data_IF_064894726935
#
_entry.id   IF_064894726935
#
_cell.length_a   1.000
_cell.length_b   1.000
_cell.length_c   1.000
_cell.angle_alpha   90.00
_cell.angle_beta   90.00
_cell.angle_gamma   90.00
#
_symmetry.space_group_name_H-M   'P 1'
#
loop_
_entity.id
_entity.type
_entity.pdbx_description
1 polymer ?
#
# COMPACT_ATOMS: atom_id res chain seq x y z
N UNK A 1 9.65 -72.42 -26.28
CA UNK A 1 9.26 -71.26 -26.89
C UNK A 1 9.68 -69.62 -25.71
N UNK A 2 10.50 -69.76 -25.68
CA UNK A 2 10.63 -68.02 -25.65
C UNK A 2 10.25 -67.37 -24.47
N UNK A 3 10.69 -66.81 -23.24
CA UNK A 3 11.50 -65.88 -22.94
C UNK A 3 11.27 -64.63 -22.67
N UNK A 4 11.87 -63.27 -22.14
CA UNK A 4 12.00 -61.97 -20.97
C UNK A 4 10.97 -62.12 -20.23
N UNK A 5 11.85 -61.80 -19.03
CA UNK A 5 12.18 -60.80 -18.01
C UNK A 5 11.92 -59.14 -18.42
N UNK A 6 11.67 -58.71 -17.40
CA UNK A 6 11.88 -57.21 -17.06
C UNK A 6 11.92 -56.91 -15.68
N UNK A 7 12.96 -56.41 -14.97
CA UNK A 7 13.03 -55.90 -13.45
C UNK A 7 12.10 -54.52 -13.25
N UNK A 8 11.00 -54.72 -12.30
CA UNK A 8 10.51 -53.09 -11.80
C UNK A 8 11.08 -53.39 -10.35
N UNK A 9 12.27 -53.10 -10.14
CA UNK A 9 12.36 -52.81 -8.84
C UNK A 9 13.77 -52.07 -8.91
N UNK A 10 14.23 -51.67 -10.25
CA UNK A 10 15.07 -50.41 -10.89
C UNK A 10 15.13 -49.21 -10.83
N UNK A 11 13.14 -48.97 -11.03
CA UNK A 11 12.54 -47.17 -11.49
C UNK A 11 12.27 -46.63 -9.82
N UNK A 12 12.49 -47.41 -8.87
CA UNK A 12 11.98 -46.49 -8.02
C UNK A 12 12.60 -45.74 -7.25
N UNK A 13 13.81 -45.93 -7.43
CA UNK A 13 14.88 -45.35 -6.63
C UNK A 13 15.60 -44.13 -7.28
N UNK A 14 15.43 -44.20 -8.72
CA UNK A 14 16.16 -42.62 -9.49
C UNK A 14 14.84 -41.80 -9.01
N UNK A 15 14.06 -41.95 -8.93
CA UNK A 15 12.43 -40.79 -9.07
C UNK A 15 12.49 -39.91 -7.83
N UNK A 16 12.67 -41.29 -6.59
CA UNK A 16 13.18 -40.46 -5.12
C UNK A 16 14.36 -39.49 -5.18
N UNK A 17 15.42 -40.03 -5.77
CA UNK A 17 16.31 -38.93 -5.81
C UNK A 17 16.58 -38.15 -6.52
N UNK A 18 15.81 -38.20 -7.37
CA UNK A 18 15.47 -36.53 -8.67
C UNK A 18 14.82 -35.92 -8.09
N UNK A 19 14.19 -36.14 -7.02
CA UNK A 19 12.81 -35.39 -6.03
C UNK A 19 13.26 -34.58 -5.22
N UNK A 20 13.92 -35.13 -4.61
CA UNK A 20 14.85 -34.59 -3.24
C UNK A 20 15.79 -33.60 -3.45
N UNK A 21 16.57 -33.83 -4.70
CA UNK A 21 17.27 -32.67 -4.78
C UNK A 21 16.98 -31.16 -5.61
N UNK A 22 15.81 -31.78 -6.06
CA UNK A 22 14.81 -30.55 -6.46
C UNK A 22 14.34 -29.99 -5.78
N UNK A 23 14.16 -30.03 -4.41
CA UNK A 23 13.17 -29.61 -3.46
C UNK A 23 14.04 -29.04 -2.54
N UNK A 24 15.77 -29.15 -2.52
CA UNK A 24 16.69 -28.98 -2.12
C UNK A 24 17.16 -27.60 -2.32
N UNK A 25 17.77 -27.71 -3.79
CA UNK A 25 17.84 -26.52 -4.75
C UNK A 25 16.54 -25.63 -4.40
N UNK A 26 15.65 -25.91 -4.54
CA UNK A 26 14.44 -24.83 -4.47
C UNK A 26 14.54 -23.93 -3.12
N UNK A 27 14.82 -24.58 -2.06
CA UNK A 27 14.59 -24.23 -0.69
C UNK A 27 16.22 -23.07 -0.23
N UNK A 28 17.14 -23.05 -1.19
CA UNK A 28 18.24 -22.55 -1.26
C UNK A 28 17.62 -21.17 -1.98
N UNK A 29 17.18 -20.81 -3.12
CA UNK A 29 16.94 -19.96 -4.00
C UNK A 29 15.60 -18.97 -3.28
N UNK A 30 15.01 -19.66 -1.96
CA UNK A 30 14.16 -18.85 -1.44
C UNK A 30 14.75 -18.09 -0.65
N UNK A 31 15.84 -18.06 -0.22
CA UNK A 31 16.84 -17.02 1.21
C UNK A 31 17.54 -15.95 -0.09
N UNK A 32 16.84 -15.45 -0.75
CA UNK A 32 17.72 -14.10 -1.74
C UNK A 32 16.88 -13.51 -1.82
N UNK A 33 15.39 -13.19 -1.10
CA UNK A 33 14.75 -11.69 -0.64
C UNK A 33 14.87 -12.03 0.44
N UNK A 34 16.23 -10.74 0.85
CA UNK A 34 16.33 -10.45 2.66
C UNK A 34 15.29 -9.76 2.97
N UNK A 35 14.46 -10.32 3.72
CA UNK A 35 12.69 -10.26 4.08
C UNK A 35 12.94 -8.99 5.44
N UNK A 36 13.81 -7.86 5.22
CA UNK A 36 13.87 -6.91 5.97
C UNK A 36 13.06 -5.24 5.40
N UNK A 37 11.48 -5.64 5.92
CA UNK A 37 10.87 -4.62 5.28
C UNK A 37 10.79 -2.83 5.37
N UNK A 38 11.69 -2.96 6.68
CA UNK A 38 11.77 -1.93 7.33
C UNK A 38 12.30 -0.76 6.76
N UNK A 39 13.33 -1.15 5.38
CA UNK A 39 13.80 0.09 4.55
C UNK A 39 12.42 0.75 3.78
N UNK A 40 11.44 -0.05 3.76
CA UNK A 40 9.88 0.70 3.02
C UNK A 40 9.52 1.90 3.88
N UNK A 41 9.68 1.91 5.06
CA UNK A 41 9.11 2.38 6.44
C UNK A 41 9.88 3.41 7.02
N UNK A 42 11.59 3.43 6.95
CA UNK A 42 12.86 3.80 7.22
C UNK A 42 13.45 5.37 6.94
N UNK A 43 14.01 6.11 7.08
CA UNK A 43 14.36 7.03 6.42
C UNK A 43 15.78 6.44 5.95
N UNK A 44 16.55 6.86 4.99
CA UNK A 44 18.19 6.43 4.37
C UNK A 44 19.33 7.32 5.23
N UNK A 45 20.01 6.75 5.14
CA UNK A 45 21.27 7.30 5.50
C UNK A 45 21.34 6.87 7.60
N UNK A 46 22.39 7.81 8.09
CA UNK A 46 22.43 7.45 9.18
C UNK A 46 21.52 7.74 10.06
N UNK A 47 22.00 8.05 11.66
CA UNK A 47 20.99 8.86 12.71
C UNK A 47 21.81 9.54 13.52
N UNK A 48 23.70 9.97 13.10
CA UNK A 48 24.66 10.50 13.51
C UNK A 48 24.28 12.19 14.01
N UNK A 49 22.67 12.46 13.18
CA UNK A 49 22.36 13.96 13.42
C UNK A 49 21.52 13.71 15.34
N UNK A 50 20.77 12.84 15.49
CA UNK A 50 20.32 12.64 16.54
C UNK A 50 21.33 12.89 17.81
N UNK A 51 22.85 12.57 17.54
CA UNK A 51 23.90 13.12 18.64
C UNK A 51 24.32 14.05 18.37
N UNK A 52 23.82 15.00 17.85
CA UNK A 52 24.55 16.48 17.64
C UNK A 52 24.52 17.08 19.10
N UNK A 53 25.37 17.63 19.10
CA UNK A 53 25.90 18.74 20.49
C UNK A 53 24.45 19.65 20.66
N UNK A 54 24.21 19.95 21.66
CA UNK A 54 23.19 20.87 22.02
C UNK A 54 23.32 22.16 21.54
N UNK A 55 22.75 23.69 20.86
CA UNK A 55 23.06 24.82 20.66
C UNK A 55 23.45 25.65 21.89
N UNK A 56 24.40 26.17 21.71
CA UNK A 56 24.65 27.15 22.91
C UNK A 56 25.05 28.28 22.58
N UNK A 57 23.76 29.46 23.44
CA UNK A 57 24.23 30.61 22.99
C UNK A 57 25.68 31.35 22.82
N UNK A 58 26.26 32.10 22.22
CA UNK A 58 27.14 33.34 22.27
C UNK A 58 27.41 34.06 22.91
N UNK A 59 28.17 34.17 24.46
CA UNK A 59 28.16 34.82 25.14
C UNK A 59 29.37 35.94 24.63
N UNK A 60 28.76 37.45 24.74
CA UNK A 60 29.41 38.83 24.29
C UNK A 60 29.85 39.22 25.45
N UNK A 61 31.17 39.01 25.92
CA UNK A 61 32.16 40.45 26.49
C UNK A 61 31.77 41.90 26.30
N UNK A 62 31.93 42.38 27.74
CA UNK A 62 31.36 43.82 27.76
C UNK A 62 32.29 44.65 26.48
N UNK A 63 31.81 45.62 26.31
CA UNK A 63 32.45 46.50 25.24
C UNK A 63 32.43 46.27 23.97
N UNK A 64 32.19 44.79 23.27
CA UNK A 64 32.41 44.09 21.70
C UNK A 64 30.99 44.66 21.35
N UNK A 65 31.09 45.20 20.37
CA UNK A 65 29.66 44.94 19.16
C UNK A 65 29.50 43.70 19.05
N UNK A 66 28.33 42.46 18.60
CA UNK A 66 28.09 41.90 17.58
C UNK A 66 27.70 42.60 16.44
N UNK A 67 26.78 41.77 15.16
CA UNK A 67 25.77 41.94 14.21
C UNK A 67 24.61 41.49 15.38
N UNK A 68 23.43 42.47 14.21
CA UNK A 68 22.11 42.00 14.52
C UNK A 68 21.54 40.52 14.28
N UNK A 69 20.88 39.77 15.06
CA UNK A 69 21.09 38.52 14.24
C UNK A 69 19.58 38.64 13.57
N UNK A 70 20.32 37.68 12.12
CA UNK A 70 19.18 37.46 10.93
C UNK A 70 18.52 36.13 11.74
N UNK A 71 17.11 36.54 11.52
CA UNK A 71 15.95 35.12 11.88
C UNK A 71 16.31 33.62 10.58
N UNK A 72 16.72 33.99 9.57
CA UNK A 72 17.24 33.03 8.36
C UNK A 72 17.21 31.48 8.81
N UNK A 73 18.20 31.79 9.85
CA UNK A 73 19.25 30.35 10.73
C UNK A 73 18.26 30.34 12.36
N UNK A 74 17.19 30.65 12.75
CA UNK A 74 16.28 30.87 13.66
C UNK A 74 16.01 29.17 13.48
N UNK A 75 16.46 28.65 14.66
CA UNK A 75 15.17 27.17 14.95
C UNK A 75 14.76 27.15 15.99
N UNK A 76 13.66 27.24 15.95
CA UNK A 76 12.53 27.45 16.99
C UNK A 76 12.45 25.51 17.95
N UNK A 77 12.29 26.24 19.54
CA UNK A 77 12.87 25.18 20.38
C UNK A 77 11.41 24.42 20.83
N UNK A 78 10.95 24.55 20.26
CA UNK A 78 9.86 23.73 20.78
C UNK A 78 9.69 22.14 20.13
N UNK A 79 9.28 21.37 21.71
CA UNK A 79 9.38 20.21 22.23
C UNK A 79 8.09 19.70 21.19
N UNK A 80 8.83 19.19 19.75
CA UNK A 80 7.64 17.88 19.00
C UNK A 80 7.76 16.80 19.69
N UNK A 81 6.79 15.82 20.26
CA UNK A 81 7.20 14.40 20.42
C UNK A 81 6.89 13.87 19.17
N UNK A 82 7.19 12.81 19.21
CA UNK A 82 7.19 11.85 17.99
C UNK A 82 8.48 10.89 17.93
N UNK A 83 8.31 10.15 17.17
CA UNK A 83 9.43 9.18 16.54
C UNK A 83 10.22 9.99 15.62
N UNK A 84 11.74 9.18 15.84
CA UNK A 84 13.02 10.07 15.29
C UNK A 84 13.94 9.16 14.83
N UNK A 85 14.15 9.23 13.71
CA UNK A 85 15.32 8.69 12.84
C UNK A 85 14.42 7.63 12.14
N UNK A 86 14.98 6.07 12.02
CA UNK A 86 14.30 4.78 11.90
C UNK A 86 12.78 4.39 12.42
N UNK A 87 12.97 5.40 13.38
CA UNK A 87 11.82 4.97 14.33
C UNK A 87 10.37 5.23 13.40
N UNK A 88 10.85 6.80 12.68
CA UNK A 88 9.59 7.37 12.23
C UNK A 88 9.29 6.65 11.14
N UNK A 89 8.04 6.54 10.61
CA UNK A 89 7.33 5.66 9.83
C UNK A 89 7.43 6.71 8.31
N UNK A 90 8.18 6.79 7.35
CA UNK A 90 8.03 7.79 6.22
C UNK A 90 6.85 7.36 5.16
N UNK A 91 6.47 6.28 5.17
CA UNK A 91 5.75 6.05 4.15
C UNK A 91 4.44 6.57 4.12
N UNK A 92 4.04 7.34 2.44
CA UNK A 92 2.97 8.09 2.42
C UNK A 92 1.27 7.94 3.06
N UNK A 93 1.18 8.83 3.89
CA UNK A 93 -0.40 9.01 4.62
C UNK A 93 -1.33 8.30 3.60
N UNK A 94 -1.98 7.38 4.15
CA UNK A 94 -3.64 6.74 3.17
C UNK A 94 -4.58 7.50 2.77
N UNK A 95 -4.91 8.35 1.44
CA UNK A 95 -5.50 8.61 1.32
C UNK A 95 -7.18 7.98 0.87
N UNK A 96 -8.55 7.96 1.02
CA UNK A 96 -9.31 7.45 0.85
C UNK A 96 -9.59 8.15 -0.51
N UNK A 97 -10.16 6.43 -1.66
CA UNK A 97 -10.05 6.61 -3.11
C UNK A 97 -11.34 6.09 -3.70
N UNK A 98 -12.54 7.32 -3.27
CA UNK A 98 -13.76 6.91 -3.86
C UNK A 98 -13.48 6.37 -5.34
N UNK A 99 -14.26 4.93 -5.57
CA UNK A 99 -14.35 4.53 -7.14
C UNK A 99 -15.76 4.31 -7.51
N UNK A 100 -16.82 5.26 -6.66
CA UNK A 100 -18.41 4.81 -6.93
C UNK A 100 -18.75 5.78 -7.53
N UNK A 101 -19.01 6.12 -8.50
CA UNK A 101 -19.84 7.49 -9.18
C UNK A 101 -20.58 8.46 -8.47
N UNK A 102 -19.90 9.83 -7.99
CA UNK A 102 -20.78 11.08 -7.33
C UNK A 102 -20.52 10.51 -5.68
N UNK A 103 -19.57 9.67 -5.45
CA UNK A 103 -19.09 9.31 -4.08
C UNK A 103 -17.94 10.40 -3.71
N UNK A 104 -18.04 10.83 -2.62
CA UNK A 104 -16.68 11.47 -1.83
C UNK A 104 -16.35 10.71 -0.23
N UNK A 105 -15.18 10.77 -0.06
CA UNK A 105 -14.63 10.00 0.74
C UNK A 105 -14.03 11.21 1.89
N UNK A 106 -13.71 11.57 2.86
CA UNK A 106 -13.26 12.11 3.77
C UNK A 106 -12.64 11.30 5.38
N UNK A 107 -11.08 11.02 5.22
CA UNK A 107 -10.51 10.65 6.80
C UNK A 107 -10.51 11.75 7.83
N UNK A 108 -11.20 11.54 8.91
CA UNK A 108 -11.24 12.53 9.86
C UNK A 108 -11.04 11.73 11.06
N UNK A 109 -10.04 12.45 12.37
CA UNK A 109 -9.89 11.53 13.27
C UNK A 109 -9.96 10.11 13.40
N UNK A 110 -9.62 9.35 12.82
CA UNK A 110 -9.85 7.63 13.01
C UNK A 110 -11.11 7.08 12.18
N UNK A 111 -11.25 7.93 11.34
CA UNK A 111 -12.64 7.48 10.55
C UNK A 111 -12.81 7.88 9.12
N UNK A 112 -12.98 7.13 8.22
CA UNK A 112 -13.40 7.41 6.73
C UNK A 112 -14.78 7.24 6.59
N UNK A 113 -15.29 8.55 6.65
CA UNK A 113 -16.94 8.73 6.01
C UNK A 113 -16.92 8.85 4.74
N UNK A 114 -17.92 8.55 3.84
CA UNK A 114 -18.21 8.73 2.34
C UNK A 114 -19.32 8.58 2.68
N UNK A 115 -20.15 9.13 1.28
CA UNK A 115 -21.28 9.47 1.05
C UNK A 115 -21.50 8.41 -0.46
N UNK A 116 -22.63 7.35 -1.16
CA UNK A 116 -22.72 6.98 -2.52
C UNK A 116 -24.10 6.96 -2.68
N UNK A 117 -25.01 6.93 -3.81
CA UNK A 117 -26.16 6.74 -3.89
C UNK A 117 -26.41 5.37 -3.96
N UNK A 118 -27.60 5.39 -3.13
CA UNK A 118 -28.26 4.08 -3.34
C UNK A 118 -28.42 3.09 -4.46
N UNK A 119 -28.59 3.45 -5.51
CA UNK A 119 -28.56 3.08 -6.63
C UNK A 119 -27.46 2.00 -6.90
N UNK A 120 -26.01 2.52 -6.18
CA UNK A 120 -24.96 1.71 -5.69
C UNK A 120 -24.51 0.16 -5.20
N UNK A 121 -25.81 0.40 -4.41
CA UNK A 121 -25.65 -0.85 -3.32
C UNK A 121 -24.84 -0.92 -2.41
N UNK A 122 -23.66 0.01 -2.19
CA UNK A 122 -22.74 -0.39 -1.32
C UNK A 122 -22.69 -0.68 -0.33
N UNK A 123 -23.81 -0.86 0.35
CA UNK A 123 -23.55 -1.38 1.72
C UNK A 123 -23.64 -2.53 1.48
N UNK A 124 -24.76 -3.15 0.86
CA UNK A 124 -25.00 -4.62 0.56
C UNK A 124 -23.86 -5.60 0.22
N UNK A 125 -22.89 -4.60 -0.43
CA UNK A 125 -21.53 -5.21 -0.86
C UNK A 125 -20.50 -5.77 -0.02
N UNK A 126 -20.25 -4.86 1.09
CA UNK A 126 -19.59 -4.68 2.02
C UNK A 126 -19.53 -5.77 3.07
N UNK A 127 -20.74 -6.59 3.46
CA UNK A 127 -20.28 -8.10 3.64
C UNK A 127 -19.40 -9.20 2.77
N UNK A 128 -19.65 -9.11 1.94
CA UNK A 128 -19.14 -9.91 0.65
C UNK A 128 -17.64 -8.99 0.48
N UNK A 129 -17.10 -8.23 0.52
CA UNK A 129 -15.68 -7.31 0.85
C UNK A 129 -15.19 -7.72 2.10
N UNK A 130 -15.84 -7.76 2.96
CA UNK A 130 -15.37 -7.89 4.11
C UNK A 130 -14.99 -9.60 4.63
N UNK A 131 -15.53 -10.27 4.09
CA UNK A 131 -15.35 -12.13 3.51
C UNK A 131 -14.57 -12.37 2.76
N UNK A 132 -14.03 -12.02 1.49
CA UNK A 132 -12.85 -11.94 0.67
C UNK A 132 -11.35 -11.86 1.62
N UNK A 133 -11.58 -10.77 2.13
CA UNK A 133 -10.41 -10.45 3.52
C UNK A 133 -10.25 -11.62 4.48
N UNK A 134 -11.08 -12.19 4.90
CA UNK A 134 -11.12 -13.13 5.79
C UNK A 134 -11.34 -12.47 6.97
N UNK A 135 -11.84 -11.25 7.20
CA UNK A 135 -12.66 -10.29 8.07
C UNK A 135 -14.33 -11.32 8.42
N UNK A 136 -14.11 -11.39 9.68
CA UNK A 136 -15.73 -12.10 9.86
C UNK A 136 -16.30 -11.05 10.88
N UNK A 137 -17.54 -11.12 10.64
CA UNK A 137 -19.18 -10.01 11.03
C UNK A 137 -19.27 -10.89 12.32
N UNK A 138 -19.09 -9.79 13.50
CA UNK A 138 -19.87 -10.46 15.00
C UNK A 138 -21.17 -10.00 15.24
N UNK A 139 -21.54 -8.97 14.32
CA UNK A 139 -23.17 -8.56 14.18
C UNK A 139 -23.42 -7.46 13.46
N UNK A 140 -24.51 -8.14 12.69
CA UNK A 140 -24.90 -6.95 11.60
C UNK A 140 -26.61 -6.62 11.85
N UNK A 141 -26.75 -5.03 11.40
CA UNK A 141 -28.43 -5.07 10.98
C UNK A 141 -27.86 -4.18 10.15
N UNK A 142 -29.22 -3.40 10.36
CA UNK A 142 -30.12 -2.45 9.02
C UNK A 142 -28.81 -1.10 8.87
N UNK A 143 -28.58 -0.57 9.52
CA UNK A 143 -27.38 0.54 9.80
C UNK A 143 -25.70 -0.04 10.63
N UNK A 144 -25.93 -1.11 10.78
CA UNK A 144 -24.54 -1.38 11.54
C UNK A 144 -24.08 -2.47 11.32
N UNK A 145 -22.77 -2.90 11.02
CA UNK A 145 -21.73 -3.88 10.84
C UNK A 145 -20.52 -3.65 11.79
N UNK A 146 -20.59 -4.67 12.85
CA UNK A 146 -19.57 -4.63 13.88
C UNK A 146 -18.51 -6.01 13.27
N UNK A 147 -17.26 -6.42 13.38
CA UNK A 147 -16.34 -7.27 13.03
C UNK A 147 -15.86 -7.79 13.72
N UNK A 148 -15.37 -9.36 13.85
CA UNK A 148 -14.37 -9.58 14.94
C UNK A 148 -13.11 -9.17 14.93
N UNK A 149 -12.47 -9.46 15.30
CA UNK A 149 -10.64 -9.29 15.48
C UNK A 149 -10.09 -9.90 14.31
N UNK A 150 -9.77 -9.32 13.32
CA UNK A 150 -8.94 -10.42 12.23
C UNK A 150 -7.39 -9.81 11.39
N UNK A 151 -6.71 -11.02 11.21
CA UNK A 151 -5.50 -10.48 10.81
C UNK A 151 -5.09 -9.72 9.45
N UNK A 152 -4.49 -8.59 9.46
CA UNK A 152 -4.54 -8.13 8.31
C UNK A 152 -3.17 -7.85 7.69
N UNK A 153 -2.86 -8.29 6.87
CA UNK A 153 -1.32 -8.88 6.29
C UNK A 153 -1.25 -7.47 4.74
N UNK A 154 0.25 -6.78 5.04
CA UNK A 154 0.57 -5.97 4.20
C UNK A 154 1.81 -6.00 3.83
N UNK A 155 2.07 -5.82 2.35
CA UNK A 155 3.38 -6.14 1.78
C UNK A 155 4.55 -5.33 2.42
N UNK A 156 4.02 -4.05 2.70
CA UNK A 156 5.22 -3.47 3.11
C UNK A 156 5.34 -3.07 4.70
N UNK A 157 4.93 -4.46 5.55
CA UNK A 157 5.12 -4.27 6.88
C UNK A 157 5.38 -6.20 7.20
N UNK A 158 6.47 -5.99 8.19
CA UNK A 158 6.78 -7.54 8.65
C UNK A 158 5.58 -8.27 9.57
N UNK A 159 5.05 -7.68 10.28
CA UNK A 159 3.96 -8.55 10.80
C UNK A 159 2.52 -7.99 10.82
N UNK A 160 1.86 -8.81 10.46
CA UNK A 160 0.54 -8.79 10.33
C UNK A 160 0.05 -8.05 11.71
N UNK A 161 -1.40 -7.10 11.34
CA UNK A 161 -1.52 -6.60 12.68
C UNK A 161 -3.05 -7.18 12.65
N UNK A 162 -3.53 -7.11 13.89
CA UNK A 162 -5.08 -7.44 14.08
C UNK A 162 -5.93 -6.66 14.37
N UNK A 163 -7.27 -6.02 13.62
CA UNK A 163 -8.15 -5.31 13.51
C UNK A 163 -9.31 -5.67 13.50
N UNK A 164 -10.17 -4.88 14.28
CA UNK A 164 -11.66 -5.41 13.99
C UNK A 164 -12.21 -4.02 13.67
N UNK A 165 -13.41 -3.63 12.66
CA UNK A 165 -14.08 -2.47 12.75
C UNK A 165 -15.27 -2.33 13.12
N UNK A 166 -16.00 -1.07 13.21
CA UNK A 166 -17.27 -0.78 13.27
C UNK A 166 -17.21 0.18 11.95
N UNK A 167 -18.75 -0.45 11.06
CA UNK A 167 -19.00 -0.01 9.99
C UNK A 167 -20.11 0.61 10.27
N UNK A 168 -20.89 1.97 10.30
CA UNK A 168 -22.41 2.46 10.56
C UNK A 168 -22.81 3.30 9.00
N UNK A 169 -24.28 3.02 8.53
CA UNK A 169 -25.05 3.17 7.37
C UNK A 169 -25.89 4.46 8.23
N UNK A 170 -25.85 5.47 7.59
CA UNK A 170 -27.07 6.74 7.60
C UNK A 170 -27.89 6.80 6.42
N UNK A 171 -29.03 7.09 6.31
CA UNK A 171 -29.89 6.82 5.22
C UNK A 171 -30.16 8.69 5.13
N UNK A 172 -29.71 9.17 3.48
CA UNK A 172 -30.06 10.51 3.14
C UNK A 172 -30.77 10.52 1.66
N UNK A 173 -31.93 10.99 2.16
CA UNK A 173 -32.55 10.78 0.68
C UNK A 173 -32.28 9.40 -0.45
N UNK A 174 -31.67 9.83 -1.44
CA UNK A 174 -31.34 8.70 -2.37
C UNK A 174 -29.99 8.61 -2.36
N UNK A 175 -29.41 8.69 -0.96
CA UNK A 175 -27.63 8.62 -1.01
C UNK A 175 -27.63 8.31 0.49
N UNK A 176 -26.88 7.12 0.58
CA UNK A 176 -26.09 6.48 1.96
C UNK A 176 -24.93 7.01 2.87
N UNK A 177 -25.01 7.24 3.70
CA UNK A 177 -23.49 8.06 4.13
C UNK A 177 -22.88 6.63 5.44
N UNK A 178 -22.08 6.12 4.47
CA UNK A 178 -21.29 4.85 5.60
C UNK A 178 -20.05 5.96 6.20
N UNK A 179 -19.14 5.22 7.23
CA UNK A 179 -18.41 5.90 8.51
C UNK A 179 -17.95 4.20 8.88
N UNK A 180 -16.81 3.79 8.17
CA UNK A 180 -15.80 3.31 9.02
C UNK A 180 -15.07 3.87 9.54
N UNK A 181 -15.18 3.00 11.04
CA UNK A 181 -13.93 3.39 12.44
C UNK A 181 -13.54 1.93 12.62
N UNK A 182 -12.35 2.16 13.19
CA UNK A 182 -11.36 1.27 13.95
C UNK A 182 -11.90 0.98 15.28
N UNK A 183 -11.79 -0.11 15.71
CA UNK A 183 -12.39 -0.66 17.50
C UNK A 183 -11.47 -0.91 17.73
N UNK A 184 -10.38 -1.60 17.18
CA UNK A 184 -9.47 -1.90 18.01
C UNK A 184 -7.91 -2.16 16.73
N UNK A 185 -6.10 -1.73 16.91
CA UNK A 185 -5.48 -2.12 15.99
C UNK A 185 -4.55 -2.49 17.09
N UNK A 186 -4.02 -3.64 16.91
CA UNK A 186 -2.46 -4.67 18.03
C UNK A 186 -1.49 -4.92 17.32
N UNK A 187 -0.72 -4.66 17.14
CA UNK A 187 0.45 -5.31 16.78
C UNK A 187 1.23 -6.50 17.68
N UNK A 188 0.97 -7.69 17.61
CA UNK A 188 1.74 -8.20 18.85
C UNK A 188 0.85 -7.71 20.33
N UNK A 189 1.59 -7.54 21.45
CA UNK A 189 1.40 -6.89 22.71
C UNK A 189 0.54 -5.43 22.14
N UNK A 190 1.57 -4.79 21.67
CA UNK A 190 1.35 -3.55 20.91
C UNK A 190 -0.16 -2.77 20.86
N UNK A 191 -0.44 -1.79 21.34
CA UNK A 191 -1.85 -1.51 20.87
C UNK A 191 -1.38 -0.02 20.25
N UNK A 192 -1.81 -0.02 18.68
CA UNK A 192 -1.66 0.96 17.67
C UNK A 192 -2.62 1.97 17.19
N UNK A 193 -3.93 1.82 18.94
CA UNK A 193 -5.25 3.31 18.36
C UNK A 193 -4.69 4.35 18.71
N UNK A 194 -3.70 4.27 19.58
CA UNK A 194 -3.48 5.61 19.85
C UNK A 194 -2.29 6.63 18.68
N UNK A 195 -1.91 5.67 17.63
CA UNK A 195 -0.62 6.45 16.54
C UNK A 195 -2.14 6.63 15.98
N UNK A 196 -1.93 7.86 15.35
CA UNK A 196 -2.80 8.36 14.36
C UNK A 196 -2.73 8.00 12.96
N UNK A 197 -1.28 8.05 12.31
CA UNK A 197 -0.95 7.16 10.94
C UNK A 197 -1.21 5.62 10.93
N UNK A 198 -1.04 5.08 11.86
CA UNK A 198 -1.91 3.64 11.98
C UNK A 198 -2.86 3.34 11.79
N UNK A 199 -3.66 3.49 12.80
CA UNK A 199 -5.48 4.00 12.77
C UNK A 199 -5.37 4.61 11.04
N UNK A 200 -4.77 5.70 10.30
CA UNK A 200 -4.81 6.01 9.00
C UNK A 200 -4.89 4.89 8.35
N UNK A 201 -3.67 4.66 8.06
CA UNK A 201 -3.43 3.94 7.10
C UNK A 201 -4.45 2.10 7.33
N UNK A 202 -4.91 1.49 8.52
CA UNK A 202 -5.36 0.57 8.73
C UNK A 202 -7.04 0.94 8.19
N UNK A 203 -7.43 2.01 8.72
CA UNK A 203 -9.22 2.10 8.28
C UNK A 203 -9.66 2.71 6.70
N UNK A 204 -8.40 3.47 6.25
CA UNK A 204 -8.36 3.72 5.00
C UNK A 204 -7.99 2.42 4.07
N UNK A 205 -6.91 1.75 4.67
CA UNK A 205 -6.66 0.56 4.11
C UNK A 205 -7.99 -0.38 3.20
N UNK A 206 -8.91 -0.90 4.60
CA UNK A 206 -10.35 -1.27 4.85
C UNK A 206 -11.19 -0.31 3.51
N UNK A 207 -11.09 0.74 3.59
CA UNK A 207 -12.15 1.42 2.84
C UNK A 207 -11.63 1.59 1.63
N UNK A 208 -10.27 1.77 0.73
CA UNK A 208 -9.73 1.78 -0.36
C UNK A 208 -10.04 0.19 -1.07
N UNK A 209 -9.94 -0.70 -0.08
CA UNK A 209 -10.37 -2.06 -0.31
C UNK A 209 -11.93 -2.58 -0.78
N UNK A 210 -12.54 -2.23 0.20
CA UNK A 210 -14.10 -2.02 -0.31
C UNK A 210 -14.53 -1.47 -1.56
N UNK A 211 -13.83 -0.37 -1.79
CA UNK A 211 -14.06 0.50 -3.30
C UNK A 211 -14.01 -0.05 -4.33
N UNK A 212 -12.20 -0.66 -3.94
CA UNK A 212 -11.64 -1.69 -5.16
C UNK A 212 -12.91 -3.06 -5.60
N UNK A 213 -13.63 -3.40 -4.94
CA UNK A 213 -15.13 -4.42 -4.83
C UNK A 213 -15.87 -4.02 -5.52
N UNK A 214 -16.38 -2.61 -4.92
CA UNK A 214 -17.47 -1.80 -5.70
C UNK A 214 -17.45 -1.25 -6.66
N UNK A 215 -16.67 -0.96 -7.40
CA UNK A 215 -15.69 -0.23 -8.69
C UNK A 215 -16.83 -1.04 -9.50
N UNK A 216 -17.11 0.12 -10.14
CA UNK A 216 -18.04 -0.38 -11.76
C UNK A 216 -16.73 -1.06 -12.49
N UNK A 217 -17.08 -2.06 -13.68
CA UNK A 217 -16.61 -2.15 -14.65
C UNK A 217 -15.67 -1.22 -15.14
N UNK A 218 -16.25 -0.29 -15.68
CA UNK A 218 -15.91 1.36 -16.59
C UNK A 218 -14.28 1.55 -16.06
N UNK A 219 -14.12 1.38 -14.45
CA UNK A 219 -12.95 1.89 -13.49
C UNK A 219 -12.35 1.18 -13.88
N UNK A 220 -12.42 -0.44 -14.35
CA UNK A 220 -11.27 -1.33 -14.01
C UNK A 220 -10.43 -1.44 -15.67
N UNK A 221 -11.24 -0.34 -16.05
CA UNK A 221 -10.48 -0.34 -17.89
C UNK A 221 -9.04 0.33 -17.41
N UNK A 222 -8.11 0.31 -17.65
CA UNK A 222 -6.86 1.19 -17.93
C UNK A 222 -6.93 1.70 -18.88
N UNK A 223 -6.62 3.03 -18.99
CA UNK A 223 -6.64 3.78 -19.82
C UNK A 223 -5.84 3.38 -21.23
N UNK A 224 -6.67 3.30 -22.35
CA UNK A 224 -5.94 2.64 -23.62
C UNK A 224 -4.27 3.69 -23.79
N UNK A 225 -3.52 3.09 -23.61
CA UNK A 225 -1.72 3.50 -23.84
C UNK A 225 -1.58 4.33 -25.00
N UNK A 226 -1.44 5.80 -24.80
CA UNK A 226 -1.53 6.76 -25.96
C UNK A 226 -0.59 6.21 -26.73
N UNK A 227 -0.77 5.01 -28.14
CA UNK A 227 -0.36 4.74 -28.75
C UNK A 227 0.29 5.88 -29.65
N UNK A 228 1.80 5.93 -29.59
CA UNK A 228 2.88 6.88 -29.95
C UNK A 228 2.56 6.90 -31.46
N UNK A 229 1.56 7.82 -32.41
CA UNK A 229 1.51 8.48 -33.46
C UNK A 229 2.54 8.91 -34.31
N UNK A 230 3.93 8.49 -33.74
CA UNK A 230 4.98 8.85 -34.18
C UNK A 230 5.38 8.23 -35.17
N UNK A 231 5.26 6.59 -34.75
CA UNK A 231 5.83 5.07 -35.26
C UNK A 231 5.56 4.97 -36.63
N UNK A 232 3.76 5.39 -36.68
CA UNK A 232 3.37 5.35 -38.36
C UNK A 232 3.77 6.20 -39.41
N UNK A 233 3.85 7.33 -39.02
CA UNK A 233 4.42 8.41 -40.32
C UNK A 233 5.90 8.06 -40.31
N UNK A 234 6.69 7.75 -39.80
CA UNK A 234 7.70 7.10 -40.36
C UNK A 234 8.21 6.15 -41.29
N UNK A 235 7.29 5.35 -41.19
CA UNK A 235 6.93 4.56 -42.32
C UNK A 235 6.42 4.63 -43.25
N UNK A 236 5.43 5.91 -43.32
CA UNK A 236 4.83 6.27 -44.68
C UNK A 236 6.19 6.94 -45.72
N UNK A 237 7.16 7.55 -44.92
CA UNK A 237 8.25 8.35 -46.06
C UNK A 237 9.33 7.77 -45.99
N UNK A 238 9.33 6.66 -45.92
CA UNK A 238 10.63 5.54 -46.50
C UNK A 238 10.49 4.85 -47.56
N UNK A 239 9.00 4.61 -48.33
CA UNK A 239 8.66 4.43 -49.94
C UNK A 239 8.66 5.59 -51.11
N UNK A 240 9.41 6.42 -50.65
CA UNK A 240 9.40 7.09 -52.22
C UNK A 240 10.42 6.76 -53.00
N UNK A 241 10.11 6.36 -54.30
CA UNK A 241 11.15 5.39 -55.08
C UNK A 241 11.66 6.59 -55.46
N UNK A 242 13.47 6.41 -55.86
CA UNK A 242 14.57 7.23 -56.31
C UNK A 242 14.17 7.58 -57.92
N UNK A 243 13.81 8.94 -58.01
CA UNK A 243 14.19 9.10 -59.37
C UNK A 243 15.14 8.96 -60.26
N UNK A 244 15.06 8.42 -61.19
CA UNK A 244 16.30 8.01 -62.49
C UNK A 244 16.20 9.28 -63.45
N UNK A 245 17.10 10.15 -63.35
CA UNK A 245 17.29 10.86 -64.55
C UNK A 245 18.13 10.20 -65.69
N UNK A 246 17.12 10.29 -66.83
CA UNK A 246 18.22 10.25 -68.28
C UNK A 246 18.36 10.86 -68.59
N UNK A 247 19.68 11.32 -69.83
CA UNK A 247 19.56 11.98 -70.52
C UNK A 247 21.24 11.76 -71.40
N UNK A 248 20.43 12.09 -72.96
CA UNK A 248 21.22 11.90 -73.94
C UNK A 248 21.43 10.41 -74.72
N UNK A 249 21.10 9.51 -75.91
CA UNK A 249 21.26 10.68 -76.81
C UNK A 249 20.00 10.29 -77.77
#
# INVERSE_FOLDING_TARGET
>A
MLNNTLNRTLFKSNVLKKTAILSVVASLFLAGCGSDQNFKREVEGNEDYLQSPSLKSLIIPEGVSVPTETSDFYVDKTEIKGNLGKQLDIRPPSLPIPTVPDAFAVYNSGSVTFNAPLSNQVWERIPNSLTKRNISIASQDSSAIQTNKAFIIRADEEQAVEASYSIKRQLLGDTETITILITSLTRGTDDLTSQPIEVQRYVVGLFNDIMDDVAPDSMRVAPPKAQDKEAEKNKAESKKPATAVSSAN
#
